data_IF_782071409702
#
_entry.id   IF_782071409702
#
_cell.length_a   1.000
_cell.length_b   1.000
_cell.length_c   1.000
_cell.angle_alpha   90.00
_cell.angle_beta   90.00
_cell.angle_gamma   90.00
#
_symmetry.space_group_name_H-M   'P 1'
#
loop_
_entity.id
_entity.type
_entity.pdbx_description
1 polymer ?
#
# COMPACT_ATOMS: atom_id res chain seq x y z
N UNK A 1 -12.24 -0.71 -5.70
CA UNK A 1 -11.08 -1.88 -6.35
C UNK A 1 -9.64 -1.07 -6.07
N UNK A 2 -8.60 -2.44 -6.00
CA UNK A 2 -7.38 -2.87 -5.14
C UNK A 2 -6.33 -2.96 -6.31
N UNK A 3 -5.50 -2.66 -6.97
CA UNK A 3 -5.08 -3.21 -7.63
C UNK A 3 -3.21 -3.15 -7.13
N UNK A 4 -2.44 -4.44 -7.11
CA UNK A 4 -1.13 -4.57 -7.09
C UNK A 4 -0.13 -4.01 -7.73
N UNK A 5 1.03 -3.49 -7.63
CA UNK A 5 1.90 -3.05 -7.89
C UNK A 5 3.19 -2.92 -6.95
N UNK A 6 4.29 -3.16 -8.06
CA UNK A 6 5.63 -3.63 -7.51
C UNK A 6 6.43 -2.47 -7.23
N UNK A 7 6.26 -1.54 -7.40
CA UNK A 7 7.03 0.14 -7.03
C UNK A 7 5.62 1.01 -6.82
N UNK A 8 5.48 2.10 -5.92
CA UNK A 8 4.94 2.70 -5.66
C UNK A 8 5.81 4.53 -4.99
N UNK A 9 6.65 5.13 -5.88
CA UNK A 9 7.83 5.75 -5.16
C UNK A 9 6.90 7.15 -4.99
N UNK A 10 5.56 7.45 -5.21
CA UNK A 10 5.05 8.37 -4.92
C UNK A 10 4.47 8.42 -3.48
N UNK A 11 4.44 6.89 -2.55
CA UNK A 11 4.03 6.88 -1.44
C UNK A 11 4.52 6.62 -0.50
N UNK A 12 4.02 7.10 1.23
CA UNK A 12 4.96 6.97 1.94
C UNK A 12 3.94 6.17 3.11
N UNK A 13 5.06 5.24 4.04
CA UNK A 13 4.36 4.53 4.90
C UNK A 13 4.42 5.29 6.16
N UNK A 14 3.27 5.23 7.05
CA UNK A 14 2.88 6.03 8.47
C UNK A 14 2.53 5.21 9.38
N UNK A 15 2.33 3.86 9.04
CA UNK A 15 2.18 3.05 10.37
C UNK A 15 3.45 1.75 10.44
N UNK A 16 3.78 1.47 11.37
CA UNK A 16 4.32 0.41 11.68
C UNK A 16 3.64 -1.28 10.70
N UNK A 17 4.66 -1.84 10.09
CA UNK A 17 3.91 -3.35 10.15
C UNK A 17 3.07 -3.78 10.95
N UNK A 18 2.07 -4.44 10.48
CA UNK A 18 0.76 -5.44 10.89
C UNK A 18 0.52 -6.57 10.09
N UNK A 19 0.41 -7.78 10.90
CA UNK A 19 -0.05 -8.93 10.46
C UNK A 19 -1.97 -8.75 10.55
N UNK A 20 -2.21 -8.31 11.25
CA UNK A 20 -3.26 -7.98 11.85
C UNK A 20 -4.53 -7.98 10.66
N UNK A 21 -5.47 -8.95 10.31
CA UNK A 21 -6.55 -8.99 9.05
C UNK A 21 -5.40 -8.68 7.91
N UNK A 22 -4.54 -9.22 7.95
CA UNK A 22 -4.24 -9.46 6.44
C UNK A 22 -4.65 -10.01 5.02
N UNK A 23 -4.71 -9.10 4.26
CA UNK A 23 -5.89 -10.25 2.92
C UNK A 23 -4.21 -11.10 2.53
N UNK A 24 -3.31 -11.15 2.61
CA UNK A 24 -2.35 -11.85 2.05
C UNK A 24 -1.56 -12.72 3.06
N UNK A 25 -2.01 -13.79 3.61
CA UNK A 25 -1.13 -14.51 4.23
C UNK A 25 0.26 -14.59 4.26
N UNK A 26 1.28 -14.30 5.20
CA UNK A 26 2.56 -14.22 5.33
C UNK A 26 2.95 -13.15 5.11
N UNK A 27 2.17 -11.93 4.82
CA UNK A 27 2.51 -10.77 4.40
C UNK A 27 1.59 -9.65 6.40
N UNK A 28 2.60 -8.58 6.54
CA UNK A 28 1.74 -7.65 7.17
C UNK A 28 1.84 -6.19 5.92
N UNK A 29 0.64 -5.63 6.23
CA UNK A 29 0.22 -4.21 5.94
C UNK A 29 0.74 -3.24 6.68
N UNK A 30 1.25 -2.07 5.99
CA UNK A 30 1.31 -0.33 6.47
C UNK A 30 0.35 0.49 5.61
N UNK A 31 -0.65 1.29 6.14
CA UNK A 31 -0.76 2.16 5.83
C UNK A 31 -0.19 3.00 4.74
N UNK A 32 -0.53 3.35 3.50
CA UNK A 32 0.46 4.09 2.70
C UNK A 32 -0.03 5.16 2.42
N UNK A 33 0.11 6.61 1.78
CA UNK A 33 -0.51 7.69 1.54
C UNK A 33 0.64 8.55 0.61
N UNK A 34 -0.33 9.30 -0.02
CA UNK A 34 0.98 10.71 -0.85
C UNK A 34 1.50 11.10 0.08
N UNK A 35 3.25 11.26 -0.97
CA UNK A 35 3.71 12.40 -0.16
C UNK A 35 3.59 13.61 -0.16
N UNK A 36 2.99 13.77 -1.38
CA UNK A 36 2.47 15.19 -1.58
C UNK A 36 1.32 16.14 -0.37
N UNK A 37 -0.02 15.13 -0.43
CA UNK A 37 -0.79 15.41 -0.10
C UNK A 37 -1.51 14.59 1.53
N UNK A 38 -0.76 13.44 1.56
CA UNK A 38 -1.05 12.75 2.66
C UNK A 38 -1.99 11.78 2.58
N UNK A 39 -2.95 11.90 1.36
CA UNK A 39 -3.93 11.14 1.20
C UNK A 39 -3.68 9.71 1.12
N UNK A 40 -4.66 8.84 2.11
CA UNK A 40 -4.34 7.30 1.90
C UNK A 40 -4.55 6.73 0.61
N UNK A 41 -3.30 6.18 0.31
CA UNK A 41 -3.58 5.95 -1.31
C UNK A 41 -3.96 4.12 -1.52
N UNK A 42 -3.74 3.28 0.04
CA UNK A 42 -3.68 1.86 -0.12
C UNK A 42 -2.87 1.52 1.44
N UNK A 43 -1.83 0.13 1.10
CA UNK A 43 -0.93 -0.25 1.65
C UNK A 43 0.11 -1.22 1.25
N UNK A 44 1.27 -0.85 1.46
CA UNK A 44 2.03 -1.73 1.38
C UNK A 44 1.92 -3.01 1.69
N UNK A 45 2.19 -4.72 1.40
CA UNK A 45 2.50 -5.45 1.85
C UNK A 45 4.13 -5.95 1.89
N UNK A 46 4.49 -6.28 3.41
CA UNK A 46 5.86 -6.90 3.07
C UNK A 46 6.08 -8.27 4.14
N UNK A 47 6.75 -9.26 4.14
CA UNK A 47 6.83 -10.86 4.53
C UNK A 47 7.11 -11.57 3.54
N UNK A 48 6.36 -12.70 3.36
CA UNK A 48 6.04 -13.60 2.29
C UNK A 48 6.33 -12.97 0.93
N UNK A 49 5.99 -11.70 0.29
CA UNK A 49 6.16 -11.10 -0.75
C UNK A 49 6.01 -9.62 -0.55
N UNK A 50 6.61 -8.67 -1.32
CA UNK A 50 6.86 -7.35 -1.06
C UNK A 50 5.59 -6.40 -2.21
N UNK A 51 4.68 -5.57 -2.16
CA UNK A 51 4.17 -5.04 -3.10
C UNK A 51 3.40 -4.27 -2.44
N UNK A 52 2.56 -3.02 -3.46
CA UNK A 52 1.42 -2.15 -3.08
C UNK A 52 0.47 -2.82 -3.52
N UNK A 53 -0.55 -2.53 -2.63
CA UNK A 53 -2.28 -2.97 -2.63
C UNK A 53 -2.37 -1.01 -2.39
N UNK A 54 -3.26 -0.80 -4.03
CA UNK A 54 -3.50 0.47 -3.81
C UNK A 54 -5.00 0.82 -4.94
N UNK A 55 -5.69 2.06 -4.59
CA UNK A 55 -7.05 2.24 -4.63
C UNK A 55 -7.00 2.73 -5.90
N UNK A 56 -7.37 1.87 -6.67
CA UNK A 56 -7.70 2.53 -8.32
C UNK A 56 -8.41 3.51 -8.46
N UNK A 57 -9.31 4.02 -7.42
CA UNK A 57 -10.18 5.45 -7.49
C UNK A 57 -9.30 6.76 -7.33
N UNK A 58 -7.83 6.40 -6.71
CA UNK A 58 -6.95 7.92 -5.77
C UNK A 58 -5.96 7.54 -7.00
N UNK A 59 -6.08 6.88 -7.77
CA UNK A 59 -4.97 7.12 -9.06
C UNK A 59 -5.21 7.89 -10.21
N UNK A 60 -4.29 9.03 -10.80
CA UNK A 60 -4.72 9.09 -11.98
C UNK A 60 -3.79 8.04 -12.99
N UNK A 61 -4.06 7.83 -14.40
CA UNK A 61 -3.65 7.23 -15.37
C UNK A 61 -2.14 8.29 -15.81
N UNK A 62 -1.10 7.51 -16.17
CA UNK A 62 -0.17 8.32 -16.89
C UNK A 62 -0.34 8.85 -18.35
#
# INVERSE_FOLDING_TARGET
MIAGFSEAPGCAEVSSPSPYWSWFPGCAWQVSVCRGCSAHLGWRFTGADRFYGLIVGRLTPP
#
